data_IF_526436789191
#
_entry.id   IF_526436789191
#
_cell.length_a   1.000
_cell.length_b   1.000
_cell.length_c   1.000
_cell.angle_alpha   90.00
_cell.angle_beta   90.00
_cell.angle_gamma   90.00
#
_symmetry.space_group_name_H-M   'P 1'
#
loop_
_entity.id
_entity.type
_entity.pdbx_description
1 polymer ?
#
# COMPACT_ATOMS: atom_id res chain seq x y z
N UNK A 1 67.39 44.50 25.94
CA UNK A 1 66.35 43.40 26.75
C UNK A 1 65.33 44.09 26.81
N UNK A 2 64.10 42.90 26.88
CA UNK A 2 62.69 43.14 27.28
C UNK A 2 61.73 41.98 26.90
N UNK A 3 61.24 40.94 28.09
CA UNK A 3 60.78 40.00 27.52
C UNK A 3 59.27 40.29 27.49
N UNK A 4 58.62 39.05 26.36
CA UNK A 4 57.58 39.13 26.21
C UNK A 4 56.77 38.06 27.04
N UNK A 5 55.46 38.73 27.16
CA UNK A 5 54.77 37.37 28.80
C UNK A 5 54.14 36.53 27.68
N UNK A 6 54.27 34.99 28.26
CA UNK A 6 53.02 34.26 27.98
C UNK A 6 51.51 34.60 27.68
N UNK A 7 51.03 34.11 27.06
CA UNK A 7 49.24 34.02 27.57
C UNK A 7 48.80 32.96 28.12
N UNK A 8 48.10 33.43 29.04
CA UNK A 8 47.38 32.63 29.92
C UNK A 8 46.22 31.09 29.62
N UNK A 9 46.13 29.98 29.69
CA UNK A 9 45.26 29.21 29.40
C UNK A 9 44.49 29.12 30.04
N UNK A 10 43.27 29.89 29.87
CA UNK A 10 42.26 29.93 30.73
C UNK A 10 40.61 31.02 29.60
N UNK A 11 40.26 30.24 28.60
CA UNK A 11 39.34 30.51 27.78
C UNK A 11 38.06 29.27 27.42
N UNK A 12 37.88 28.18 28.16
CA UNK A 12 36.96 27.71 27.74
C UNK A 12 35.79 28.32 26.97
N UNK A 13 36.00 28.53 25.65
CA UNK A 13 34.58 29.02 24.70
C UNK A 13 33.62 27.72 24.47
N UNK A 14 32.24 27.81 25.56
CA UNK A 14 31.14 26.98 25.63
C UNK A 14 30.91 26.62 23.89
N UNK A 15 31.36 25.64 23.41
CA UNK A 15 30.91 24.80 21.96
C UNK A 15 29.64 24.39 22.54
N UNK A 16 28.40 24.86 22.47
CA UNK A 16 26.88 24.77 22.23
C UNK A 16 27.19 23.37 21.20
N UNK A 17 27.40 22.19 21.74
CA UNK A 17 27.53 21.30 20.14
C UNK A 17 25.51 20.93 20.30
N UNK A 18 25.35 21.79 19.76
CA UNK A 18 23.60 21.14 19.28
C UNK A 18 23.34 19.65 20.25
N UNK A 19 22.61 19.75 20.79
CA UNK A 19 22.18 18.06 20.98
C UNK A 19 21.64 17.29 19.65
N UNK A 20 22.99 16.08 18.89
CA UNK A 20 22.46 15.11 18.73
C UNK A 20 21.61 13.97 19.52
N UNK A 21 20.37 14.80 19.76
CA UNK A 21 19.39 13.51 20.67
C UNK A 21 19.89 11.62 19.78
N UNK A 22 20.22 11.50 20.85
CA UNK A 22 20.88 9.88 20.22
C UNK A 22 19.28 8.70 20.32
N UNK A 23 19.05 9.12 18.73
CA UNK A 23 17.74 8.60 18.40
C UNK A 23 18.65 6.77 18.48
N UNK A 24 17.83 5.50 18.85
CA UNK A 24 18.69 4.71 18.10
C UNK A 24 18.87 4.26 16.59
N UNK A 25 19.72 3.44 15.72
CA UNK A 25 20.46 2.96 14.76
C UNK A 25 18.75 2.42 14.12
N UNK A 26 17.92 2.53 14.57
CA UNK A 26 16.40 1.78 14.03
C UNK A 26 15.65 2.79 13.98
N UNK A 27 15.56 3.59 15.13
CA UNK A 27 14.98 4.90 14.91
C UNK A 27 15.12 6.30 13.67
N UNK A 28 16.17 6.08 13.50
CA UNK A 28 17.16 6.72 12.20
C UNK A 28 16.33 6.43 11.11
N UNK A 29 16.42 4.62 10.98
CA UNK A 29 16.43 4.21 9.67
C UNK A 29 14.65 4.35 9.37
N UNK A 30 13.91 4.25 10.31
CA UNK A 30 12.59 4.19 10.05
C UNK A 30 11.85 5.61 9.74
N UNK A 31 12.44 6.63 9.90
CA UNK A 31 12.36 8.12 9.49
C UNK A 31 13.00 8.10 8.00
N UNK A 32 13.71 7.91 7.95
CA UNK A 32 14.98 8.32 6.67
C UNK A 32 14.07 7.77 5.12
N UNK A 33 14.40 8.35 4.38
CA UNK A 33 13.88 8.27 2.67
C UNK A 33 14.64 7.10 2.01
N UNK A 34 13.80 6.07 1.70
CA UNK A 34 14.62 5.34 1.00
C UNK A 34 15.22 5.80 -0.73
N UNK A 35 15.43 6.71 -0.42
CA UNK A 35 16.03 7.10 -1.63
C UNK A 35 17.73 7.73 -0.60
N UNK A 36 17.97 7.64 0.59
CA UNK A 36 19.27 8.48 1.22
C UNK A 36 19.73 7.28 2.21
N UNK A 37 18.74 6.09 1.96
CA UNK A 37 19.48 4.89 2.40
C UNK A 37 20.74 4.36 1.29
N UNK A 38 21.95 3.88 2.58
CA UNK A 38 23.17 2.76 2.02
C UNK A 38 22.22 1.61 2.08
N UNK A 39 23.46 0.67 0.56
CA UNK A 39 23.15 -0.38 0.46
C UNK A 39 23.20 -1.70 1.60
N UNK A 40 23.65 -1.17 2.97
CA UNK A 40 23.53 -1.92 4.25
C UNK A 40 21.68 -1.71 4.95
N UNK A 41 21.92 -0.32 4.94
CA UNK A 41 20.20 0.13 5.42
C UNK A 41 19.04 -0.49 4.95
N UNK A 42 19.42 -0.55 3.58
CA UNK A 42 18.50 -1.23 2.64
C UNK A 42 17.99 -2.53 3.06
N UNK A 43 19.06 -3.19 3.40
CA UNK A 43 18.78 -4.35 3.40
C UNK A 43 18.08 -4.83 4.98
N UNK A 44 18.48 -3.87 6.31
CA UNK A 44 17.87 -3.60 7.22
C UNK A 44 16.47 -3.27 7.32
N UNK A 45 16.04 -2.23 6.38
CA UNK A 45 14.91 -2.11 5.74
C UNK A 45 13.80 -2.88 5.26
N UNK A 46 14.65 -3.79 4.99
CA UNK A 46 13.97 -5.25 4.34
C UNK A 46 13.59 -6.47 5.22
N UNK A 47 14.27 -6.52 6.58
CA UNK A 47 14.04 -7.10 7.54
C UNK A 47 12.92 -6.70 7.97
N UNK A 48 12.94 -5.44 8.77
CA UNK A 48 11.65 -4.32 9.38
C UNK A 48 10.51 -5.13 8.36
N UNK A 49 10.40 -4.57 7.40
CA UNK A 49 9.43 -4.96 6.63
C UNK A 49 9.03 -6.29 6.45
N UNK A 50 10.08 -7.55 6.56
CA UNK A 50 9.74 -8.66 6.82
C UNK A 50 8.94 -9.49 8.17
N UNK A 51 9.16 -8.81 9.15
CA UNK A 51 8.63 -8.20 10.54
C UNK A 51 7.48 -8.02 11.28
N UNK A 52 6.99 -7.24 10.32
CA UNK A 52 5.72 -6.31 10.19
C UNK A 52 4.35 -7.33 10.55
N UNK A 53 3.57 -7.04 11.24
CA UNK A 53 2.24 -8.32 11.46
C UNK A 53 1.64 -7.39 10.86
N UNK A 54 0.86 -7.67 9.18
CA UNK A 54 -0.04 -7.98 8.88
C UNK A 54 -1.19 -8.22 8.99
N UNK A 55 -2.14 -8.26 9.79
CA UNK A 55 -3.09 -8.44 10.12
C UNK A 55 -5.18 -7.87 9.27
N UNK A 56 -4.71 -8.50 7.86
CA UNK A 56 -6.25 -7.92 7.73
C UNK A 56 -7.21 -8.60 7.92
N UNK A 57 -7.93 -8.01 8.87
CA UNK A 57 -9.16 -8.13 9.44
C UNK A 57 -10.05 -8.22 8.87
N UNK A 58 -10.95 -9.51 8.91
CA UNK A 58 -12.41 -9.97 8.12
C UNK A 58 -13.28 -8.85 7.62
N UNK A 59 -13.51 -8.46 6.37
CA UNK A 59 -14.59 -7.86 6.38
C UNK A 59 -16.27 -7.93 6.46
N UNK A 60 -16.99 -7.71 6.88
CA UNK A 60 -18.47 -8.12 6.60
C UNK A 60 -19.09 -8.54 4.65
N UNK A 61 -19.51 -9.67 4.93
CA UNK A 61 -19.85 -9.45 3.07
C UNK A 61 -21.25 -9.50 3.50
N UNK A 62 -22.06 -9.11 2.43
CA UNK A 62 -23.92 -9.02 2.02
C UNK A 62 -24.60 -10.41 1.98
N UNK A 63 -23.24 -11.71 1.94
CA UNK A 63 -24.21 -12.98 1.88
C UNK A 63 -24.19 -13.53 3.54
N UNK A 64 -25.14 -13.94 3.90
CA UNK A 64 -25.37 -15.05 5.03
C UNK A 64 -24.81 -16.04 5.02
N UNK A 65 -24.43 -16.44 6.27
CA UNK A 65 -23.90 -17.81 6.41
C UNK A 65 -24.50 -18.63 7.76
N UNK A 66 -24.64 -20.12 8.01
CA UNK A 66 -25.71 -20.77 8.75
C UNK A 66 -24.78 -20.52 10.54
N UNK A 67 -25.09 -19.99 11.40
CA UNK A 67 -24.26 -20.01 12.40
C UNK A 67 -25.17 -20.04 13.62
N UNK A 68 -25.04 -21.18 14.61
CA UNK A 68 -26.04 -21.43 15.79
C UNK A 68 -25.74 -20.27 16.80
N UNK A 69 -24.82 -18.96 16.96
CA UNK A 69 -24.97 -18.21 17.65
C UNK A 69 -25.37 -16.93 16.91
N UNK A 70 -25.56 -17.03 15.63
CA UNK A 70 -25.91 -15.87 14.52
C UNK A 70 -26.85 -14.95 14.78
N UNK A 71 -27.09 -13.63 14.91
CA UNK A 71 -27.97 -12.40 15.62
C UNK A 71 -29.33 -12.91 14.71
N UNK A 72 -29.20 -13.43 13.52
CA UNK A 72 -30.41 -13.69 12.96
C UNK A 72 -30.87 -14.86 12.69
N UNK A 73 -32.11 -15.10 12.03
CA UNK A 73 -32.97 -16.43 12.00
C UNK A 73 -33.34 -17.12 10.56
N UNK A 74 -32.51 -17.97 10.84
CA UNK A 74 -32.46 -18.61 8.92
C UNK A 74 -33.71 -19.31 9.33
N UNK A 75 -34.59 -18.72 8.37
CA UNK A 75 -36.05 -19.03 8.16
C UNK A 75 -36.67 -19.84 7.40
N UNK A 76 -36.03 -20.01 6.01
CA UNK A 76 -35.54 -21.32 5.57
C UNK A 76 -35.14 -22.66 5.66
N UNK A 77 -34.24 -22.40 6.75
CA UNK A 77 -33.12 -23.53 7.30
C UNK A 77 -33.94 -24.22 8.68
N UNK A 78 -34.86 -23.14 9.16
CA UNK A 78 -35.91 -23.25 10.71
C UNK A 78 -37.14 -23.99 10.01
N UNK A 79 -37.70 -23.54 8.66
CA UNK A 79 -38.72 -23.94 8.08
C UNK A 79 -38.38 -25.08 7.62
N UNK A 80 -37.29 -25.55 7.01
CA UNK A 80 -37.21 -27.22 6.14
C UNK A 80 -36.82 -28.20 7.50
N UNK A 81 -36.15 -27.86 9.01
CA UNK A 81 -35.72 -28.59 9.85
C UNK A 81 -37.57 -28.71 10.81
N UNK A 82 -38.39 -27.98 11.00
CA UNK A 82 -39.26 -27.84 11.38
C UNK A 82 -40.40 -28.76 10.81
N UNK A 83 -40.60 -29.31 9.21
CA UNK A 83 -41.25 -30.40 8.83
C UNK A 83 -40.91 -31.68 9.31
N UNK A 84 -39.42 -31.92 9.76
CA UNK A 84 -38.60 -33.58 10.11
C UNK A 84 -39.65 -33.18 11.89
N UNK A 85 -39.74 -32.21 12.11
CA UNK A 85 -40.54 -32.44 14.03
C UNK A 85 -41.97 -31.93 14.04
N UNK A 86 -42.91 -32.66 12.76
CA UNK A 86 -43.80 -32.45 12.86
C UNK A 86 -44.59 -31.12 12.84
N UNK A 87 -44.18 -29.99 12.22
CA UNK A 87 -44.18 -28.35 12.56
C UNK A 87 -43.90 -27.82 13.09
N UNK A 88 -42.79 -28.39 14.72
CA UNK A 88 -42.29 -27.65 15.84
C UNK A 88 -41.13 -26.98 15.40
N UNK A 89 -40.91 -25.70 15.11
CA UNK A 89 -39.36 -24.99 14.59
C UNK A 89 -38.15 -24.95 16.36
N UNK A 90 -38.58 -25.62 16.59
CA UNK A 90 -37.66 -25.78 17.76
C UNK A 90 -36.29 -26.74 17.64
N UNK A 91 -35.17 -26.50 18.38
CA UNK A 91 -34.45 -24.95 17.75
C UNK A 91 -34.53 -23.91 16.74
N UNK A 92 -34.46 -22.84 17.01
CA UNK A 92 -34.73 -22.26 15.62
C UNK A 92 -33.35 -21.92 15.62
N UNK A 93 -32.87 -21.87 14.01
CA UNK A 93 -32.02 -22.30 13.06
C UNK A 93 -31.35 -20.69 12.94
N UNK A 94 -30.27 -20.19 13.25
CA UNK A 94 -29.76 -18.95 12.98
C UNK A 94 -28.51 -18.68 11.92
N UNK A 95 -28.24 -17.48 11.51
CA UNK A 95 -27.00 -17.36 10.83
C UNK A 95 -26.69 -15.65 11.27
N UNK A 96 -25.56 -15.74 10.44
CA UNK A 96 -24.81 -14.57 10.78
C UNK A 96 -24.44 -13.96 9.27
N UNK A 97 -23.69 -12.89 9.41
CA UNK A 97 -23.10 -11.97 8.00
C UNK A 97 -21.84 -12.57 7.91
N UNK A 98 -21.36 -13.28 6.59
CA UNK A 98 -20.14 -14.36 6.56
C UNK A 98 -19.21 -12.87 6.29
N UNK A 99 -18.12 -13.35 7.27
CA UNK A 99 -16.78 -12.42 6.85
C UNK A 99 -15.96 -13.02 5.68
N UNK A 100 -15.03 -12.23 5.21
CA UNK A 100 -13.97 -12.16 4.64
C UNK A 100 -13.04 -11.32 4.50
N UNK A 101 -11.73 -12.10 4.04
CA UNK A 101 -10.63 -11.10 4.20
C UNK A 101 -10.64 -9.95 2.81
N UNK A 102 -10.01 -8.88 2.88
CA UNK A 102 -10.19 -7.83 1.76
C UNK A 102 -9.21 -8.37 0.49
N UNK A 103 -9.11 -8.14 -0.98
CA UNK A 103 -8.53 -8.74 -1.90
C UNK A 103 -7.72 -7.36 -1.58
N UNK A 104 -6.44 -7.68 -1.85
CA UNK A 104 -5.50 -6.16 -1.68
C UNK A 104 -4.68 -6.70 -3.42
N UNK A 105 -5.11 -5.60 -4.14
CA UNK A 105 -4.87 -5.31 -5.69
C UNK A 105 -3.50 -3.82 -5.37
N UNK A 106 -1.99 -4.42 -5.94
CA UNK A 106 -1.15 -3.26 -5.78
C UNK A 106 -0.97 -3.15 -7.23
N UNK A 107 -0.72 -1.99 -7.66
CA UNK A 107 -0.31 -1.47 -8.95
C UNK A 107 1.19 -0.57 -8.45
N UNK A 108 2.09 -0.94 -8.67
CA UNK A 108 3.67 -0.41 -8.65
C UNK A 108 3.87 -0.10 -10.04
N UNK A 109 4.05 1.42 -10.09
CA UNK A 109 5.09 2.12 -11.39
C UNK A 109 6.51 1.45 -11.27
N UNK A 110 7.33 1.65 -11.70
CA UNK A 110 8.87 0.70 -11.47
C UNK A 110 9.46 1.18 -12.27
N UNK A 111 9.15 3.31 -13.33
CA UNK A 111 9.41 3.75 -13.99
C UNK A 111 11.31 3.92 -13.44
N UNK A 112 12.25 5.04 -14.10
CA UNK A 112 13.61 4.77 -13.29
C UNK A 112 13.17 6.05 -12.62
N UNK A 113 12.21 6.91 -12.09
CA UNK A 113 12.89 7.63 -10.91
C UNK A 113 11.76 7.21 -9.92
N UNK A 114 11.01 5.84 -9.83
CA UNK A 114 10.93 5.40 -9.20
C UNK A 114 12.24 4.10 -8.54
N UNK A 115 12.88 4.00 -8.79
CA UNK A 115 14.00 3.02 -8.70
C UNK A 115 14.37 1.94 -7.59
N UNK A 116 13.99 3.14 -6.82
CA UNK A 116 15.08 3.29 -5.36
C UNK A 116 13.93 2.62 -4.66
N UNK A 117 12.09 3.56 -4.59
CA UNK A 117 11.22 3.22 -3.93
C UNK A 117 10.72 1.84 -4.51
N UNK A 118 10.83 1.44 -5.40
CA UNK A 118 9.86 0.62 -6.22
C UNK A 118 10.57 -0.90 -5.59
N UNK A 119 11.53 -1.01 -5.65
CA UNK A 119 12.32 -1.88 -5.05
C UNK A 119 12.09 -2.41 -3.51
N UNK A 120 11.73 -1.59 -2.89
CA UNK A 120 11.68 -1.79 -1.33
C UNK A 120 10.11 -2.04 -1.05
N UNK A 121 9.15 -1.35 -1.74
CA UNK A 121 7.67 -1.57 -2.02
C UNK A 121 7.29 -3.38 -2.53
N UNK A 122 7.94 -3.52 -3.45
CA UNK A 122 8.04 -4.79 -4.01
C UNK A 122 8.57 -5.97 -2.72
N UNK A 123 9.46 -5.64 -1.93
CA UNK A 123 9.54 -6.72 -1.09
C UNK A 123 8.48 -6.10 0.26
N UNK A 124 7.83 -5.63 0.07
CA UNK A 124 6.69 -4.88 1.35
C UNK A 124 5.41 -5.84 0.90
N UNK A 125 5.46 -5.38 -0.73
CA UNK A 125 4.17 -6.67 -1.47
C UNK A 125 4.45 -8.12 -1.53
N UNK A 126 5.79 -8.56 -1.21
CA UNK A 126 6.53 -9.88 -1.07
C UNK A 126 6.05 -10.39 0.16
N UNK A 127 6.27 -10.15 1.24
CA UNK A 127 5.43 -9.73 2.88
C UNK A 127 4.24 -10.00 2.45
N UNK A 128 3.55 -8.71 2.05
CA UNK A 128 2.07 -8.62 1.82
C UNK A 128 1.63 -10.22 1.53
N UNK A 129 1.75 -10.56 0.73
CA UNK A 129 1.75 -11.90 -0.21
C UNK A 129 1.71 -13.29 0.39
N UNK A 130 2.84 -12.85 1.28
CA UNK A 130 2.85 -14.43 2.18
C UNK A 130 2.20 -14.44 3.27
N UNK A 131 2.02 -13.21 3.85
CA UNK A 131 1.08 -13.07 4.73
C UNK A 131 -0.69 -12.68 4.69
N UNK A 132 -0.66 -13.19 3.20
CA UNK A 132 -2.57 -13.32 2.75
C UNK A 132 -2.60 -13.71 1.70
N UNK A 133 -3.52 -14.57 1.42
CA UNK A 133 -3.76 -15.19 0.24
C UNK A 133 -4.40 -14.60 -0.63
N UNK A 134 -4.80 -13.16 -0.69
CA UNK A 134 -5.62 -12.49 -1.54
C UNK A 134 -4.67 -11.22 -2.13
N UNK A 135 -3.98 -11.64 -2.11
CA UNK A 135 -2.97 -10.14 -2.41
C UNK A 135 -2.40 -10.91 -4.01
N UNK A 136 -2.90 -9.67 -4.94
CA UNK A 136 -2.21 -9.40 -6.12
C UNK A 136 -1.56 -8.55 -6.40
N UNK A 137 -0.32 -8.67 -7.43
CA UNK A 137 0.73 -7.25 -7.55
C UNK A 137 0.80 -7.28 -9.14
N UNK A 138 0.78 -6.35 -9.16
CA UNK A 138 1.36 -5.81 -10.89
C UNK A 138 2.02 -5.06 -10.60
N UNK A 139 3.13 -4.58 -12.04
CA UNK A 139 4.02 -3.18 -12.22
C UNK A 139 3.65 -3.30 -13.52
N UNK A 140 3.83 -1.47 -13.66
CA UNK A 140 3.77 -0.83 -14.90
C UNK A 140 4.82 -0.19 -14.98
N UNK A 141 5.17 0.14 -16.50
CA UNK A 141 5.94 1.31 -16.97
C UNK A 141 5.14 1.60 -18.02
N UNK A 142 5.94 0.84 -19.35
CA UNK A 142 4.82 1.10 -20.63
C UNK A 142 3.97 -0.12 -21.19
N UNK A 143 4.06 -1.14 -20.04
CA UNK A 143 3.04 -1.87 -20.07
C UNK A 143 2.52 -2.41 -18.55
N UNK A 144 1.39 -3.08 -18.32
CA UNK A 144 1.18 -3.75 -17.47
C UNK A 144 1.42 -5.22 -16.87
N UNK A 145 2.23 -5.94 -16.39
CA UNK A 145 2.68 -7.10 -15.89
C UNK A 145 2.31 -8.03 -14.69
N UNK A 146 1.82 -8.92 -14.41
CA UNK A 146 0.95 -9.37 -13.42
C UNK A 146 2.37 -10.55 -12.50
N UNK A 147 2.75 -9.93 -11.66
CA UNK A 147 4.07 -10.53 -10.82
C UNK A 147 3.38 -10.85 -9.95
N UNK A 148 2.47 -11.42 -9.20
CA UNK A 148 1.67 -11.77 -7.78
C UNK A 148 2.38 -13.27 -8.00
N UNK A 149 2.43 -14.57 -8.68
CA UNK A 149 3.13 -15.62 -8.97
C UNK A 149 4.69 -15.56 -8.46
N UNK A 150 5.33 -14.41 -9.23
CA UNK A 150 6.66 -14.09 -8.81
C UNK A 150 6.97 -13.95 -6.90
N UNK A 151 6.26 -12.99 -6.84
CA UNK A 151 6.38 -12.49 -5.53
C UNK A 151 5.99 -13.70 -3.98
N UNK A 152 5.58 -14.60 -4.26
CA UNK A 152 5.56 -15.96 -3.82
C UNK A 152 6.32 -16.89 -3.96
N UNK A 153 7.21 -16.77 -4.56
CA UNK A 153 8.59 -17.05 -4.38
C UNK A 153 9.50 -16.88 -3.10
N UNK A 154 10.51 -17.80 -2.66
CA UNK A 154 10.85 -17.49 -1.37
C UNK A 154 12.20 -16.74 -1.83
N UNK A 155 12.91 -16.26 -3.20
CA UNK A 155 13.56 -15.22 -3.21
C UNK A 155 13.29 -14.20 -4.18
N UNK A 156 12.36 -13.00 -3.44
CA UNK A 156 11.98 -12.00 -4.26
C UNK A 156 13.23 -10.97 -4.95
N UNK A 157 14.55 -11.01 -4.24
CA UNK A 157 15.72 -10.65 -5.27
C UNK A 157 15.82 -11.28 -6.61
N UNK A 158 15.99 -12.32 -6.38
CA UNK A 158 15.88 -13.05 -8.08
C UNK A 158 14.40 -12.92 -8.77
N UNK A 159 13.50 -12.79 -7.80
CA UNK A 159 12.22 -12.55 -9.09
C UNK A 159 12.01 -11.31 -9.36
N UNK A 160 12.61 -10.08 -8.78
CA UNK A 160 13.06 -8.67 -9.40
C UNK A 160 13.74 -8.80 -10.45
N UNK A 161 15.16 -9.13 -10.47
CA UNK A 161 16.11 -9.47 -11.20
C UNK A 161 15.49 -9.89 -12.23
N UNK A 162 15.06 -10.94 -12.84
CA UNK A 162 13.98 -11.63 -13.39
C UNK A 162 12.92 -10.65 -14.12
N UNK A 163 12.32 -9.61 -13.26
CA UNK A 163 11.45 -8.74 -13.70
C UNK A 163 12.34 -7.84 -14.90
N UNK A 164 13.25 -7.75 -13.97
CA UNK A 164 13.93 -6.41 -14.67
C UNK A 164 14.92 -6.62 -16.14
N UNK A 165 14.91 -8.15 -16.45
CA UNK A 165 15.68 -8.57 -17.47
C UNK A 165 13.81 -9.11 -18.84
N UNK A 166 13.19 -9.13 -17.99
CA UNK A 166 11.55 -9.48 -18.98
C UNK A 166 10.90 -8.04 -18.92
N UNK A 167 10.97 -6.96 -18.66
CA UNK A 167 10.32 -5.99 -18.51
C UNK A 167 11.07 -4.86 -19.17
N UNK A 168 11.67 -5.11 -20.55
CA UNK A 168 12.87 -4.74 -21.52
C UNK A 168 12.85 -2.85 -21.35
N UNK A 169 11.89 -2.22 -20.85
CA UNK A 169 11.08 -1.22 -21.01
C UNK A 169 11.54 -0.60 -19.12
N UNK A 170 12.38 -0.78 -18.48
CA UNK A 170 12.52 0.13 -17.37
C UNK A 170 12.43 1.17 -17.37
N UNK A 171 13.57 1.73 -18.43
CA UNK A 171 13.81 3.22 -18.64
C UNK A 171 12.90 3.75 -19.25
N UNK A 172 12.05 3.02 -20.01
CA UNK A 172 11.18 3.40 -21.69
C UNK A 172 9.57 4.45 -20.87
N UNK A 173 9.72 5.19 -19.77
CA UNK A 173 8.31 5.61 -19.16
C UNK A 173 7.26 5.08 -18.60
N UNK A 174 6.50 5.84 -17.99
CA UNK A 174 4.93 5.60 -17.89
C UNK A 174 3.75 5.49 -18.53
N UNK A 175 3.48 4.65 -18.84
CA UNK A 175 2.07 5.15 -19.63
C UNK A 175 1.32 4.55 -18.17
N UNK A 176 0.34 5.49 -17.46
CA UNK A 176 -0.53 5.25 -16.43
C UNK A 176 -1.73 4.90 -16.93
N UNK A 177 -2.50 6.01 -18.41
CA UNK A 177 -3.11 5.69 -18.88
C UNK A 177 -3.90 3.98 -19.78
N UNK A 178 -2.73 3.92 -20.43
CA UNK A 178 -2.88 2.58 -20.82
C UNK A 178 -2.56 1.35 -19.41
N UNK A 179 -1.84 1.55 -18.93
CA UNK A 179 -1.53 0.70 -17.72
C UNK A 179 -3.46 0.25 -17.11
N UNK A 180 -4.01 1.07 -16.71
CA UNK A 180 -5.06 1.52 -15.86
C UNK A 180 -6.17 0.59 -16.85
N UNK A 181 -5.94 0.90 -17.79
CA UNK A 181 -6.72 0.76 -18.89
C UNK A 181 -7.09 -1.08 -19.38
N UNK A 182 -5.76 -1.27 -19.40
CA UNK A 182 -5.48 -2.99 -19.30
C UNK A 182 -5.52 -3.71 -17.99
N UNK A 183 -5.91 -3.08 -17.18
CA UNK A 183 -5.86 -3.61 -15.32
C UNK A 183 -7.48 -4.20 -15.65
N UNK A 184 -8.29 -2.27 -15.87
CA UNK A 184 -9.53 -2.31 -16.17
C UNK A 184 -10.67 -3.59 -17.46
N UNK A 185 -9.58 -3.52 -18.12
CA UNK A 185 -9.99 -4.82 -19.40
C UNK A 185 -10.06 -6.05 -18.59
N UNK A 186 -8.39 -6.22 -18.37
CA UNK A 186 -8.65 -7.86 -18.20
C UNK A 186 -8.52 -8.62 -16.86
N UNK A 187 -8.43 -7.79 -15.18
CA UNK A 187 -8.46 -8.11 -14.53
C UNK A 187 -9.80 -7.60 -13.47
N UNK A 188 -10.56 -6.23 -13.60
CA UNK A 188 -11.11 -5.59 -12.96
C UNK A 188 -12.43 -6.41 -11.81
N UNK A 189 -12.77 -7.02 -13.15
CA UNK A 189 -13.87 -8.05 -12.82
C UNK A 189 -13.58 -9.27 -12.11
N UNK A 190 -12.74 -9.90 -12.29
CA UNK A 190 -12.06 -11.06 -11.69
C UNK A 190 -11.32 -10.73 -9.95
N UNK A 191 -10.74 -9.20 -9.78
CA UNK A 191 -10.05 -9.21 -8.36
C UNK A 191 -10.92 -8.54 -7.77
N UNK A 192 -11.65 -7.22 -8.54
CA UNK A 192 -12.34 -6.08 -7.69
C UNK A 192 -13.53 -6.23 -7.00
N UNK A 193 -13.95 -7.45 -7.50
CA UNK A 193 -15.78 -7.96 -7.57
C UNK A 193 -15.86 -8.19 -5.97
N UNK A 194 -14.97 -8.46 -5.40
CA UNK A 194 -14.87 -9.27 -3.75
C UNK A 194 -14.72 -7.82 -2.77
N UNK A 195 -14.97 -6.51 -3.50
CA UNK A 195 -14.52 -5.50 -2.06
C UNK A 195 -13.08 -5.39 -2.21
N UNK A 196 -12.41 -5.48 -3.39
CA UNK A 196 -10.87 -5.29 -3.33
C UNK A 196 -10.27 -4.04 -2.83
N UNK A 197 -9.25 -3.76 -2.19
CA UNK A 197 -8.69 -2.15 -1.61
C UNK A 197 -7.64 -2.13 -3.13
N UNK A 198 -7.55 -1.18 -3.46
CA UNK A 198 -6.24 -0.86 -4.67
C UNK A 198 -5.49 -0.57 -4.20
N UNK A 199 -3.93 -0.54 -3.47
CA UNK A 199 -3.05 -0.09 -3.45
C UNK A 199 -2.16 0.65 -4.95
N UNK A 200 -2.01 2.07 -5.59
CA UNK A 200 -1.62 2.71 -6.53
C UNK A 200 -0.25 3.47 -5.90
N UNK A 201 0.48 2.72 -6.71
CA UNK A 201 2.09 3.60 -6.25
C UNK A 201 2.46 3.89 -7.20
N UNK A 202 2.65 5.27 -7.67
CA UNK A 202 3.23 5.79 -8.46
C UNK A 202 3.91 7.67 -7.97
N UNK A 203 4.73 8.06 -8.54
CA UNK A 203 4.83 9.67 -8.53
C UNK A 203 3.93 10.08 -9.76
N UNK A 204 3.08 10.13 -10.29
CA UNK A 204 1.99 10.63 -10.61
C UNK A 204 2.41 10.99 -12.41
N UNK A 205 3.79 10.67 -13.01
CA UNK A 205 4.21 11.17 -14.07
C UNK A 205 3.96 10.62 -14.89
N UNK A 206 2.73 10.65 -16.15
CA UNK A 206 2.62 10.38 -17.76
C UNK A 206 3.56 10.93 -18.44
N UNK A 207 4.09 10.39 -19.59
CA UNK A 207 3.98 10.70 -20.96
C UNK A 207 3.10 11.01 -22.38
N UNK A 208 2.03 10.47 -21.69
CA UNK A 208 0.57 11.11 -22.85
C UNK A 208 -0.03 12.27 -22.29
N UNK A 209 0.85 12.74 -21.11
CA UNK A 209 -0.16 14.09 -21.13
C UNK A 209 -1.30 13.62 -20.08
N UNK A 210 -1.45 12.59 -19.63
CA UNK A 210 -2.81 12.09 -18.40
C UNK A 210 -3.72 11.65 -19.37
N UNK A 211 -3.85 11.65 -20.61
CA UNK A 211 -4.80 11.46 -21.48
C UNK A 211 -5.76 9.68 -21.07
N UNK A 212 -6.86 10.14 -21.18
CA UNK A 212 -7.73 8.69 -20.43
C UNK A 212 -7.32 7.98 -18.71
N UNK A 213 -6.36 8.74 -18.44
CA UNK A 213 -5.71 8.44 -16.60
C UNK A 213 -7.45 8.49 -15.81
N UNK A 214 -8.15 10.01 -16.14
CA UNK A 214 -9.43 9.83 -14.98
C UNK A 214 -10.05 8.91 -15.46
N UNK A 215 -10.75 8.53 -16.80
CA UNK A 215 -11.73 7.94 -17.07
C UNK A 215 -11.46 6.21 -16.42
N UNK A 216 -10.24 5.93 -16.52
CA UNK A 216 -9.30 4.22 -16.35
C UNK A 216 -9.73 4.40 -14.52
N UNK A 217 -9.39 5.78 -13.55
CA UNK A 217 -8.93 6.02 -12.14
C UNK A 217 -10.27 5.76 -12.04
N UNK A 218 -11.24 6.80 -12.53
CA UNK A 218 -12.90 6.38 -12.17
C UNK A 218 -13.27 5.23 -12.53
N UNK A 219 -13.34 4.78 -13.24
CA UNK A 219 -13.94 3.53 -13.08
C UNK A 219 -13.13 1.84 -12.59
N UNK A 220 -11.82 2.34 -11.98
CA UNK A 220 -11.15 1.80 -10.87
C UNK A 220 -12.00 1.52 -9.81
N UNK A 221 -11.83 3.41 -9.33
CA UNK A 221 -12.71 3.71 -7.96
C UNK A 221 -14.31 2.79 -7.52
N UNK A 222 -14.82 3.26 -8.76
CA UNK A 222 -16.08 2.36 -8.78
C UNK A 222 -16.14 1.07 -8.61
N UNK A 223 -14.91 0.25 -8.86
CA UNK A 223 -15.22 -1.18 -9.41
C UNK A 223 -14.20 -1.79 -7.58
N UNK A 224 -13.48 -0.86 -7.13
CA UNK A 224 -12.84 -0.92 -5.61
C UNK A 224 -13.73 -1.04 -4.37
N UNK A 225 -13.18 -1.31 -3.51
CA UNK A 225 -14.05 -0.47 -2.01
C UNK A 225 -13.03 0.71 -1.68
N UNK A 226 -12.42 0.78 -1.76
CA UNK A 226 -10.96 1.84 -1.58
C UNK A 226 -9.72 1.88 -2.90
N UNK A 227 -9.14 2.82 -3.38
CA UNK A 227 -8.85 3.36 -4.14
C UNK A 227 -7.39 4.30 -3.20
N UNK A 228 -6.29 3.80 -2.93
CA UNK A 228 -5.29 4.30 -2.17
C UNK A 228 -4.63 4.55 -2.93
N UNK A 229 -4.33 6.01 -3.06
CA UNK A 229 -2.64 6.48 -4.13
C UNK A 229 -1.50 6.33 -2.89
N UNK A 230 -0.77 5.65 -3.00
CA UNK A 230 0.84 5.37 -2.51
C UNK A 230 1.83 6.52 -3.36
N UNK A 231 2.11 7.85 -2.58
CA UNK A 231 3.30 8.78 -3.79
C UNK A 231 4.52 8.73 -3.21
N UNK A 232 5.96 8.71 -3.65
CA UNK A 232 7.25 8.63 -2.86
C UNK A 232 7.50 9.70 -2.82
N UNK A 233 7.36 10.54 -3.64
CA UNK A 233 7.13 11.83 -3.97
C UNK A 233 6.80 13.23 -3.40
N UNK A 234 6.32 12.86 -2.31
CA UNK A 234 5.28 13.66 -1.43
C UNK A 234 5.54 14.77 -0.10
N UNK A 235 6.83 14.22 -0.10
CA UNK A 235 8.19 14.90 0.39
C UNK A 235 8.26 16.71 -0.05
N UNK A 236 8.32 16.78 -1.53
CA UNK A 236 8.62 18.38 -1.33
C UNK A 236 6.90 19.00 -1.50
N UNK A 237 7.08 20.09 0.08
CA UNK A 237 5.82 20.54 0.38
C UNK A 237 5.60 21.67 -1.17
N UNK A 238 6.93 21.76 -1.95
CA UNK A 238 6.32 22.62 -3.54
C UNK A 238 6.32 21.67 -4.73
N UNK A 239 5.25 20.67 -4.34
CA UNK A 239 5.23 19.76 -5.25
C UNK A 239 3.53 20.52 -5.98
N UNK A 240 3.50 21.06 -6.25
CA UNK A 240 2.63 22.07 -7.35
C UNK A 240 1.92 20.63 -8.73
N UNK A 241 1.14 20.45 -8.52
CA UNK A 241 0.31 18.79 -9.18
C UNK A 241 0.10 19.76 -10.38
N UNK A 242 1.66 19.90 -11.15
CA UNK A 242 1.39 20.75 -12.32
C UNK A 242 1.23 19.48 -13.67
N UNK A 243 1.91 18.05 -13.67
CA UNK A 243 1.73 17.16 -13.79
C UNK A 243 0.21 17.36 -14.13
N UNK A 244 0.03 16.89 -15.84
CA UNK A 244 -1.76 16.25 -16.12
C UNK A 244 -2.33 15.27 -15.62
N UNK A 245 -0.89 14.30 -15.26
CA UNK A 245 -1.59 12.75 -15.22
C UNK A 245 -2.12 13.51 -13.18
N UNK A 246 -1.70 14.00 -12.54
CA UNK A 246 -2.03 14.09 -10.85
C UNK A 246 -3.12 14.85 -10.98
N UNK A 247 -3.29 15.75 -11.91
CA UNK A 247 -4.42 16.71 -11.49
C UNK A 247 -5.37 15.54 -12.39
N UNK A 248 -5.49 14.66 -12.98
CA UNK A 248 -6.36 13.46 -13.68
C UNK A 248 -6.93 12.40 -12.36
N UNK A 249 -5.50 12.19 -11.56
CA UNK A 249 -5.74 11.19 -10.89
C UNK A 249 -6.33 11.50 -9.06
N UNK A 250 -6.17 12.57 -8.88
CA UNK A 250 -6.38 13.06 -7.72
C UNK A 250 -7.39 13.29 -7.39
N UNK A 251 -8.84 13.88 -8.18
CA UNK A 251 -10.18 13.64 -7.57
C UNK A 251 -10.59 12.40 -7.67
N UNK A 252 -10.02 11.24 -8.29
CA UNK A 252 -10.62 10.00 -8.59
C UNK A 252 -10.21 8.98 -7.66
N UNK A 253 -9.19 9.26 -6.40
CA UNK A 253 -8.51 8.94 -5.41
C UNK A 253 -9.65 8.84 -3.89
N UNK A 254 -9.52 7.59 -3.32
CA UNK A 254 -10.49 7.55 -2.01
C UNK A 254 -9.36 8.55 -0.93
N UNK A 255 -8.19 7.90 -0.94
CA UNK A 255 -7.08 8.64 -0.36
C UNK A 255 -5.75 8.51 -0.97
N UNK A 256 -5.03 9.88 -0.35
CA UNK A 256 -3.87 9.63 -1.03
C UNK A 256 -2.68 10.00 0.22
N UNK A 257 -1.95 9.07 0.28
CA UNK A 257 -0.78 9.15 1.36
C UNK A 257 1.31 8.99 0.57
N UNK A 258 1.82 9.47 1.58
CA UNK A 258 3.02 9.09 1.23
C UNK A 258 3.95 8.19 1.23
N UNK A 259 4.79 7.33 0.53
CA UNK A 259 5.16 5.95 0.96
C UNK A 259 6.86 6.25 0.71
N UNK A 260 7.85 6.83 2.16
CA UNK A 260 9.16 7.28 1.17
C UNK A 260 9.95 6.78 2.84
N UNK A 261 9.48 5.86 3.53
CA UNK A 261 9.90 5.98 4.78
C UNK A 261 9.43 4.54 5.68
N UNK A 262 10.20 3.64 6.38
CA UNK A 262 9.15 2.59 7.00
C UNK A 262 8.05 3.03 7.68
N UNK A 263 7.91 3.93 8.27
CA UNK A 263 7.37 4.64 9.31
C UNK A 263 5.49 4.52 8.68
N UNK A 264 6.04 5.08 7.22
CA UNK A 264 4.60 4.99 6.56
C UNK A 264 4.04 4.37 5.86
N UNK A 265 4.77 3.10 5.64
CA UNK A 265 4.76 1.61 5.19
C UNK A 265 4.11 0.74 6.45
N UNK A 266 4.37 1.23 7.91
CA UNK A 266 3.87 0.47 9.11
C UNK A 266 2.25 1.21 9.42
N UNK A 267 2.49 2.32 8.83
CA UNK A 267 1.15 2.96 9.20
C UNK A 267 -0.09 2.18 8.08
N UNK A 268 0.63 2.00 6.93
CA UNK A 268 0.06 1.81 5.42
C UNK A 268 -0.33 0.24 6.25
N UNK A 269 0.45 -0.84 7.14
CA UNK A 269 0.07 -1.98 7.39
C UNK A 269 -0.93 -1.81 8.40
N UNK A 270 -0.85 -0.96 9.17
CA UNK A 270 -2.05 -0.95 10.19
C UNK A 270 -2.98 -0.58 9.95
N UNK A 271 -3.78 0.30 8.90
CA UNK A 271 -4.41 0.77 8.18
C UNK A 271 -5.38 -0.40 7.51
N UNK A 272 -4.71 -1.15 6.76
CA UNK A 272 -4.99 -2.41 5.90
C UNK A 272 -5.54 -3.24 6.88
N UNK A 273 -5.08 -3.54 8.34
CA UNK A 273 -5.43 -4.09 9.06
C UNK A 273 -6.61 -3.92 9.84
N UNK A 274 -6.97 -2.87 10.12
CA UNK A 274 -7.98 -2.13 10.44
C UNK A 274 -7.97 -1.57 11.62
N UNK A 275 -6.63 -1.45 12.51
CA UNK A 275 -6.56 -0.83 13.10
C UNK A 275 -6.79 0.56 13.24
N UNK A 276 -6.36 1.25 12.45
CA UNK A 276 -7.28 2.62 11.72
C UNK A 276 -8.72 2.53 12.14
N UNK A 277 -9.25 3.01 12.82
CA UNK A 277 -10.26 3.09 12.89
C UNK A 277 -11.61 3.19 11.93
N UNK A 278 -12.93 2.59 12.32
CA UNK A 278 -14.07 3.15 11.25
C UNK A 278 -14.43 4.74 11.72
N UNK A 279 -13.61 5.72 10.81
CA UNK A 279 -14.07 6.98 11.11
C UNK A 279 -13.49 7.94 10.18
N UNK A 280 -11.97 7.19 9.10
CA UNK A 280 -12.15 7.99 8.06
C UNK A 280 -12.75 8.41 6.95
N UNK A 281 -13.99 8.66 6.83
CA UNK A 281 -14.71 8.65 5.52
C UNK A 281 -15.26 10.36 5.95
N UNK A 282 -14.79 10.78 4.56
CA UNK A 282 -15.42 12.47 4.60
C UNK A 282 -14.72 13.50 4.93
N UNK A 283 -13.51 13.92 4.71
CA UNK A 283 -12.98 15.11 4.50
C UNK A 283 -11.81 15.44 3.92
N UNK A 284 -11.14 15.72 3.31
CA UNK A 284 -10.44 16.46 2.62
C UNK A 284 -10.81 16.98 1.04
N UNK A 285 -11.97 17.65 0.79
CA UNK A 285 -12.55 18.31 0.11
C UNK A 285 -11.12 19.21 0.39
N UNK A 286 -9.96 19.37 -0.54
CA UNK A 286 -8.84 20.73 -1.20
C UNK A 286 -9.83 21.69 -1.65
N UNK A 287 -9.98 22.72 -0.94
CA UNK A 287 -10.67 23.84 -1.23
C UNK A 287 -8.99 24.93 -2.04
#
# INVERSE_FOLDING_TARGET
>A
SATRPAPDPSREVPHEIPLRLAWSPTEVLRTKDFEEMTPVEVIQAKEAIRSLKLDLRPVLTRRREPDPSGRFIDLRRTLRTSVRTGGCPLPLERESTRTRRPTIVALCDISGSMESYSRILLHFFHALTNAADRVHTFVFGTRLTNITRLLRDRDVDRALARIGTTVQDWYGGTRIGASLQAFNLHWSRRLLAQGAVVLLVTDGLDREGGDGIRAQARRLRKSCRSLIWLNPLLRYRAFAPRAAGIKALLPEVDEHRPVHNLDSLAELADTLSGRGGRGAGRRARLG
#
